data_IF_858113428459
#
_entry.id   IF_858113428459
#
_cell.length_a   1.000
_cell.length_b   1.000
_cell.length_c   1.000
_cell.angle_alpha   90.00
_cell.angle_beta   90.00
_cell.angle_gamma   90.00
#
_symmetry.space_group_name_H-M   'P 1'
#
loop_
_entity.id
_entity.type
_entity.pdbx_description
1 polymer ?
#
# COMPACT_ATOMS: atom_id res chain seq x y z
N UNK A 1 -24.06 3.51 -3.94
CA UNK A 1 -23.31 3.99 -5.36
C UNK A 1 -21.86 3.77 -5.13
N UNK A 2 -21.71 2.62 -5.56
CA UNK A 2 -20.03 2.11 -5.09
C UNK A 2 -19.43 3.38 -5.91
N UNK A 3 -18.55 4.02 -5.86
CA UNK A 3 -17.99 5.62 -6.53
C UNK A 3 -16.83 4.38 -7.07
N UNK A 4 -16.30 4.58 -8.51
CA UNK A 4 -15.48 4.01 -8.96
C UNK A 4 -14.21 4.44 -8.53
N UNK A 5 -13.37 3.40 -8.63
CA UNK A 5 -11.70 3.96 -7.87
C UNK A 5 -11.11 5.11 -8.93
N UNK A 6 -11.69 5.83 -8.17
CA UNK A 6 -11.22 7.67 -9.33
C UNK A 6 -9.69 8.13 -8.61
N UNK A 7 -9.03 8.47 -9.50
CA UNK A 7 -7.47 9.16 -9.41
C UNK A 7 -8.37 10.29 -7.51
N UNK A 8 -9.31 11.01 -7.71
CA UNK A 8 -9.60 11.97 -6.68
C UNK A 8 -9.83 10.62 -5.05
N UNK A 9 -10.43 9.67 -5.27
CA UNK A 9 -10.87 8.91 -4.25
C UNK A 9 -9.14 8.16 -3.80
N UNK A 10 -8.22 7.90 -4.89
CA UNK A 10 -7.27 7.32 -4.51
C UNK A 10 -6.39 8.06 -4.10
N UNK A 11 -5.83 9.48 -4.44
CA UNK A 11 -5.16 10.38 -3.70
C UNK A 11 -5.72 10.78 -2.27
N UNK A 12 -6.76 10.65 -2.01
CA UNK A 12 -7.36 11.03 -0.50
C UNK A 12 -7.06 9.41 0.28
N UNK A 13 -7.13 8.34 -0.44
CA UNK A 13 -6.82 7.19 0.18
C UNK A 13 -4.86 7.00 0.89
N UNK A 14 -4.25 7.80 -0.51
CA UNK A 14 -3.03 8.01 -0.34
C UNK A 14 -2.61 8.83 0.73
N UNK A 15 -3.20 10.13 0.69
CA UNK A 15 -3.02 11.26 2.00
C UNK A 15 -3.37 10.50 2.98
N UNK A 16 -4.55 9.97 3.66
CA UNK A 16 -4.72 9.00 4.58
C UNK A 16 -3.40 8.10 5.23
N UNK A 17 -3.24 7.37 4.14
CA UNK A 17 -2.48 6.49 4.29
C UNK A 17 -1.06 6.69 4.83
N UNK A 18 -0.39 7.88 4.22
CA UNK A 18 0.82 8.32 4.57
C UNK A 18 0.94 9.22 6.10
N UNK A 19 0.06 9.74 6.27
CA UNK A 19 -0.11 10.37 7.16
C UNK A 19 -0.67 9.68 8.89
N UNK A 20 -1.47 8.60 8.55
CA UNK A 20 -1.78 7.60 9.75
C UNK A 20 -1.40 6.01 9.77
N UNK A 21 -0.51 6.04 8.64
CA UNK A 21 -0.29 4.40 8.30
C UNK A 21 1.45 4.17 7.58
N UNK A 22 1.95 5.53 7.38
CA UNK A 22 3.39 5.45 7.30
C UNK A 22 4.00 4.39 7.49
N UNK A 23 4.02 3.53 8.74
CA UNK A 23 4.49 2.53 9.38
C UNK A 23 3.98 1.07 8.34
N UNK A 24 2.77 1.67 8.27
CA UNK A 24 2.19 0.13 7.52
C UNK A 24 2.57 0.39 5.79
N UNK A 25 3.31 1.05 5.37
CA UNK A 25 3.12 1.69 3.96
C UNK A 25 4.73 1.25 3.94
N UNK A 26 5.61 1.53 4.86
CA UNK A 26 6.78 1.01 5.28
C UNK A 26 6.93 -0.90 5.34
N UNK A 27 6.01 -1.00 6.29
CA UNK A 27 6.13 -2.94 6.03
C UNK A 27 5.81 -3.57 4.88
N UNK A 28 4.83 -2.23 3.68
CA UNK A 28 4.38 -2.95 2.73
C UNK A 28 5.90 -3.37 1.65
N UNK A 29 6.47 -2.24 1.58
CA UNK A 29 7.68 -2.09 1.04
C UNK A 29 8.36 -2.85 1.25
N UNK A 30 9.29 -3.57 2.88
CA UNK A 30 9.77 -4.60 3.11
C UNK A 30 9.45 -5.72 3.23
N UNK A 31 7.74 -6.36 2.76
CA UNK A 31 7.79 -7.35 3.17
C UNK A 31 7.10 -8.17 1.45
N UNK A 32 6.22 -6.99 1.10
CA UNK A 32 5.88 -7.21 -0.16
C UNK A 32 6.86 -6.90 -1.65
N UNK A 33 7.31 -5.47 -1.35
CA UNK A 33 8.55 -4.73 -1.90
C UNK A 33 9.93 -5.32 -2.19
N UNK A 34 10.23 -6.57 -0.84
CA UNK A 34 11.17 -7.09 -0.61
C UNK A 34 12.31 -6.24 -0.39
N UNK A 35 12.09 -4.98 0.20
CA UNK A 35 12.99 -4.06 0.43
C UNK A 35 13.14 -3.62 1.93
N UNK A 36 13.69 -4.91 2.89
CA UNK A 36 13.36 -4.79 4.23
C UNK A 36 14.66 -3.74 4.66
N UNK A 37 15.57 -3.55 4.21
CA UNK A 37 16.42 -2.16 4.47
C UNK A 37 15.44 -0.92 4.51
N UNK A 38 14.35 -1.20 3.67
CA UNK A 38 13.31 0.61 3.83
C UNK A 38 12.95 1.29 5.48
N UNK A 39 13.83 2.16 5.42
CA UNK A 39 13.55 2.88 6.53
C UNK A 39 12.38 4.21 6.45
N UNK A 40 11.83 4.29 5.87
CA UNK A 40 10.82 5.02 5.55
C UNK A 40 9.59 4.45 4.17
N UNK A 41 8.77 4.53 3.51
CA UNK A 41 8.04 4.42 2.46
C UNK A 41 6.39 5.32 2.35
N UNK A 42 6.44 5.78 1.11
CA UNK A 42 5.56 6.28 1.00
C UNK A 42 4.05 5.80 0.10
N UNK A 43 3.70 6.00 -0.15
CA UNK A 43 2.20 5.52 -1.25
C UNK A 43 2.55 6.79 -2.06
N UNK A 44 2.29 6.37 -3.61
CA UNK A 44 2.50 7.21 -4.32
C UNK A 44 0.86 7.34 -5.03
N UNK A 45 0.59 5.94 -5.41
CA UNK A 45 -0.71 6.04 -6.59
C UNK A 45 -1.56 4.58 -5.80
N UNK A 46 -2.56 4.40 -5.95
CA UNK A 46 -3.37 3.42 -6.32
C UNK A 46 -4.36 3.34 -7.40
N UNK A 47 -3.95 2.19 -8.24
CA UNK A 47 -4.63 2.09 -9.14
C UNK A 47 -5.66 0.74 -8.63
N UNK A 48 -6.68 -0.09 -9.56
CA UNK A 48 -7.54 -1.10 -9.41
C UNK A 48 -6.91 -2.50 -9.61
N UNK A 49 -5.51 -2.60 -10.12
CA UNK A 49 -4.85 -3.83 -10.37
C UNK A 49 -3.28 -3.50 -9.13
N UNK A 50 -3.37 -2.53 -8.83
CA UNK A 50 -2.03 -2.48 -7.69
C UNK A 50 -1.96 -1.04 -7.14
N UNK A 51 -0.72 -0.95 -6.22
CA UNK A 51 -0.01 0.50 -6.09
C UNK A 51 0.78 0.96 -6.01
N UNK A 52 1.37 2.11 -6.49
CA UNK A 52 2.69 2.36 -6.68
C UNK A 52 3.14 2.93 -5.36
N UNK A 53 4.31 2.11 -4.73
CA UNK A 53 4.89 3.16 -3.22
C UNK A 53 6.24 2.99 -3.61
N UNK A 54 6.74 4.00 -2.65
CA UNK A 54 8.40 4.81 -2.77
C UNK A 54 8.98 3.72 -1.25
N UNK A 55 9.75 3.34 -1.51
CA UNK A 55 10.81 3.07 -0.38
C UNK A 55 11.81 3.93 -0.24
N UNK A 56 12.63 4.49 0.96
CA UNK A 56 13.37 5.33 1.35
C UNK A 56 14.15 4.29 2.16
N UNK A 57 15.79 3.79 1.43
CA UNK A 57 16.78 2.96 1.79
C UNK A 57 17.83 3.73 1.90
N UNK A 58 18.01 4.25 3.24
CA UNK A 58 19.85 5.32 3.78
C UNK A 58 18.96 6.61 2.45
N UNK A 59 19.66 6.75 1.45
CA UNK A 59 19.32 8.16 0.68
C UNK A 59 18.88 7.77 -1.07
N UNK A 60 18.83 6.37 -1.05
CA UNK A 60 17.96 6.35 -2.08
C UNK A 60 16.37 5.91 -2.46
N UNK A 61 15.77 6.57 -3.34
CA UNK A 61 14.18 6.43 -3.06
C UNK A 61 13.92 5.04 -3.71
N UNK A 62 13.76 3.79 -3.67
CA UNK A 62 13.06 2.80 -4.39
C UNK A 62 11.93 2.72 -5.06
N UNK A 63 11.11 2.80 -6.00
CA UNK A 63 9.50 2.89 -6.65
C UNK A 63 9.30 1.27 -6.57
N UNK A 64 8.82 0.78 -5.81
CA UNK A 64 7.84 -0.41 -5.46
C UNK A 64 6.55 -0.25 -5.65
N UNK A 65 6.34 -1.48 -6.73
CA UNK A 65 4.93 -1.79 -7.14
C UNK A 65 4.08 -3.12 -6.44
N UNK A 66 3.37 -2.65 -6.01
CA UNK A 66 2.60 -4.23 -5.09
C UNK A 66 1.25 -3.91 -5.79
N UNK A 67 1.53 -5.26 -6.53
CA UNK A 67 0.05 -5.50 -7.31
C UNK A 67 -0.68 -6.49 -6.68
N UNK A 68 -1.91 -5.98 -6.74
CA UNK A 68 -3.82 -6.89 -6.07
C UNK A 68 -3.50 -8.36 -6.82
N UNK A 69 -4.51 -9.69 -5.44
CA UNK A 69 -4.34 -10.53 -6.15
C UNK A 69 -5.70 -10.29 -6.90
N UNK A 70 -6.58 -9.24 -6.11
CA UNK A 70 -7.57 -9.61 -7.17
C UNK A 70 -7.40 -7.88 -7.33
N UNK A 71 -8.86 -7.48 -8.33
CA UNK A 71 -9.06 -6.05 -9.01
C UNK A 71 -10.08 -5.56 -8.44
N UNK A 72 -9.79 -4.30 -7.54
CA UNK A 72 -10.33 -3.50 -6.59
C UNK A 72 -11.79 -2.89 -7.76
N UNK A 73 -12.73 -3.47 -7.44
CA UNK A 73 -14.00 -2.24 -8.06
C UNK A 73 -14.46 -1.24 -8.12
N UNK A 74 -14.49 -0.48 -6.69
CA UNK A 74 -14.85 0.41 -6.08
C UNK A 74 -14.05 0.74 -4.57
N UNK A 75 -14.12 2.20 -4.43
CA UNK A 75 -13.18 2.82 -3.02
C UNK A 75 -13.17 1.94 -1.83
N UNK A 76 -14.55 1.45 -1.46
CA UNK A 76 -14.65 0.40 -0.39
C UNK A 76 -14.01 -0.81 -0.59
N UNK A 77 -14.27 -1.27 -1.53
CA UNK A 77 -13.21 -2.89 -1.51
C UNK A 77 -11.47 -2.50 -1.18
N UNK A 78 -10.89 -1.29 -2.43
CA UNK A 78 -9.66 -0.60 -1.87
C UNK A 78 -9.58 -0.67 -0.85
N UNK A 79 -10.30 0.23 0.09
CA UNK A 79 -9.67 0.36 1.74
C UNK A 79 -10.08 -1.05 2.47
N UNK A 80 -10.94 -1.69 2.85
CA UNK A 80 -10.77 -3.42 2.63
C UNK A 80 -9.80 -3.90 2.76
N UNK A 81 -9.28 -4.14 1.18
CA UNK A 81 -8.11 -4.65 0.54
C UNK A 81 -7.01 -4.18 1.17
N UNK A 82 -6.63 -2.84 1.00
CA UNK A 82 -5.77 -1.97 1.77
C UNK A 82 -5.58 -2.14 3.35
N UNK A 83 -6.63 -2.14 4.12
CA UNK A 83 -6.38 -3.21 5.39
C UNK A 83 -6.25 -4.25 6.20
N UNK A 84 -6.61 -5.26 5.09
CA UNK A 84 -6.18 -6.63 4.90
C UNK A 84 -5.01 -6.92 4.71
N UNK A 85 -4.29 -6.26 3.87
CA UNK A 85 -2.91 -6.56 3.28
C UNK A 85 -1.84 -5.79 4.32
N UNK A 86 -2.40 -4.95 5.17
CA UNK A 86 -1.59 -4.30 5.78
C UNK A 86 -1.45 -4.77 7.75
N UNK A 87 -2.24 -5.51 7.74
CA UNK A 87 -3.06 -6.43 8.55
C UNK A 87 -1.87 -7.66 8.52
N UNK A 88 -2.12 -8.22 7.33
CA UNK A 88 -1.34 -9.66 7.32
C UNK A 88 0.32 -8.85 6.99
N UNK A 89 0.73 -7.77 6.47
CA UNK A 89 2.14 -7.56 6.29
C UNK A 89 2.47 -7.03 8.09
N UNK A 90 1.33 -6.68 9.09
CA UNK A 90 2.18 -6.53 10.70
C UNK A 90 1.59 -7.99 11.09
N UNK A 91 1.68 -9.03 10.87
CA UNK A 91 0.81 -10.18 11.37
C UNK A 91 2.06 -11.15 10.81
N UNK A 92 3.42 -10.66 10.56
CA UNK A 92 4.65 -11.90 10.10
C UNK A 92 4.44 -13.37 10.36
N UNK A 93 3.50 -13.82 11.03
CA UNK A 93 3.60 -14.82 11.59
C UNK A 93 1.94 -15.91 11.58
N UNK A 94 1.71 -16.10 10.60
CA UNK A 94 0.59 -17.19 10.06
C UNK A 94 1.09 -18.15 9.04
N UNK A 95 2.73 -18.73 9.02
CA UNK A 95 2.61 -19.43 8.58
C UNK A 95 2.63 -20.91 9.16
N UNK A 96 1.83 -21.65 9.77
CA UNK A 96 1.81 -23.52 9.64
C UNK A 96 0.90 -24.30 8.94
#
# INVERSE_FOLDING_TARGET
>A
MADVLTTEVSDRICKHMNEDHSEAVKLYAQVFGGVTDATAAELLRIDPTGMDLTAQVAEETVPVRVTFDHTLQDSEDAHQTLIAMVKQARSPRQGV
#
